data_IF_162235796286
#
_entry.id   IF_162235796286
#
_cell.length_a   1.000
_cell.length_b   1.000
_cell.length_c   1.000
_cell.angle_alpha   90.00
_cell.angle_beta   90.00
_cell.angle_gamma   90.00
#
_symmetry.space_group_name_H-M   'P 1'
#
loop_
_entity.id
_entity.type
_entity.pdbx_description
1 polymer ?
#
# COMPACT_ATOMS: atom_id res chain seq x y z
N UNK A 1 13.84 -15.00 -11.60
CA UNK A 1 14.00 -13.73 -10.68
C UNK A 1 12.55 -13.23 -10.72
N UNK A 2 11.74 -13.31 -11.39
CA UNK A 2 10.04 -12.80 -11.36
C UNK A 2 9.60 -13.62 -10.60
N UNK A 3 9.52 -14.23 -9.86
CA UNK A 3 8.38 -14.98 -8.72
C UNK A 3 8.26 -14.47 -7.31
N UNK A 4 9.29 -13.25 -6.96
CA UNK A 4 9.15 -12.52 -5.62
C UNK A 4 9.00 -11.31 -5.91
N UNK A 5 9.37 -10.74 -6.98
CA UNK A 5 8.72 -9.26 -7.47
C UNK A 5 7.07 -9.08 -7.63
N UNK A 6 6.42 -10.42 -8.12
CA UNK A 6 5.00 -10.43 -8.50
C UNK A 6 4.20 -10.49 -7.05
N UNK A 7 5.10 -10.97 -6.41
CA UNK A 7 4.12 -11.41 -5.04
C UNK A 7 4.27 -10.10 -3.93
N UNK A 8 5.19 -9.38 -4.27
CA UNK A 8 5.41 -7.72 -3.60
C UNK A 8 4.66 -7.09 -4.38
N UNK A 9 4.14 -6.96 -5.73
CA UNK A 9 3.27 -6.21 -6.25
C UNK A 9 1.64 -6.57 -5.79
N UNK A 10 2.05 -7.94 -5.97
CA UNK A 10 0.16 -8.25 -5.42
C UNK A 10 -0.19 -8.00 -3.92
N UNK A 11 0.90 -8.36 -2.81
CA UNK A 11 0.62 -7.28 -1.18
C UNK A 11 0.44 -6.17 -1.11
N UNK A 12 1.69 -5.25 -1.88
CA UNK A 12 1.15 -3.67 -1.91
C UNK A 12 -0.07 -3.59 -2.70
N UNK A 13 -0.16 -4.00 -3.72
CA UNK A 13 -1.45 -3.37 -4.22
C UNK A 13 -2.66 -3.73 -3.39
N UNK A 14 -2.85 -4.85 -2.65
CA UNK A 14 -3.78 -5.03 -1.68
C UNK A 14 -3.79 -4.10 -0.70
N UNK A 15 -2.83 -3.76 0.19
CA UNK A 15 -2.35 -2.56 1.06
C UNK A 15 -2.99 -1.48 0.60
N UNK A 16 -2.70 -1.22 -0.87
CA UNK A 16 -3.28 -0.10 -1.18
C UNK A 16 -4.45 0.10 -1.22
N UNK A 17 -5.17 -0.76 -1.85
CA UNK A 17 -6.74 -0.57 -1.49
C UNK A 17 -7.70 -0.85 -0.82
N UNK A 18 -7.37 -1.49 0.60
CA UNK A 18 -6.94 -1.02 2.32
C UNK A 18 -7.16 0.07 2.51
N UNK A 19 -6.17 0.99 1.61
CA UNK A 19 -5.87 2.43 2.11
C UNK A 19 -7.04 3.04 1.51
N UNK A 20 -6.81 2.72 0.29
CA UNK A 20 -8.47 3.65 -0.42
C UNK A 20 -9.60 3.49 0.24
N UNK A 21 -9.71 2.23 0.79
CA UNK A 21 -11.37 2.14 1.42
C UNK A 21 -11.23 2.64 2.63
N UNK A 22 -10.22 2.68 3.68
CA UNK A 22 -9.74 3.65 4.83
C UNK A 22 -10.13 2.24 5.91
N UNK A 23 -10.05 1.11 5.17
CA UNK A 23 -9.86 0.35 6.42
C UNK A 23 -8.66 -0.23 7.00
N UNK A 24 -7.47 0.32 6.64
CA UNK A 24 -5.95 0.93 7.65
C UNK A 24 -5.85 2.08 7.17
N UNK A 25 -4.87 2.93 8.12
CA UNK A 25 -4.85 4.34 8.24
C UNK A 25 -3.61 4.14 7.32
N UNK A 26 -3.68 5.61 6.49
CA UNK A 26 -2.89 5.47 5.07
C UNK A 26 -1.24 5.81 5.85
N UNK A 27 -1.13 5.89 7.07
CA UNK A 27 0.61 5.75 7.52
C UNK A 27 0.92 4.43 7.15
N UNK A 28 0.69 3.43 7.08
CA UNK A 28 1.18 2.20 6.65
C UNK A 28 1.89 2.23 5.12
N UNK A 29 1.26 2.71 4.32
CA UNK A 29 1.39 3.00 2.94
C UNK A 29 2.73 4.07 2.85
N UNK A 30 3.02 5.12 3.98
CA UNK A 30 3.78 6.06 4.13
C UNK A 30 5.09 5.21 4.81
N UNK A 31 4.95 3.76 5.32
CA UNK A 31 5.98 3.20 5.92
C UNK A 31 6.59 2.16 5.03
N UNK A 32 5.88 1.58 4.22
CA UNK A 32 5.55 0.71 2.76
C UNK A 32 7.14 1.16 2.03
N UNK A 33 6.30 2.82 1.68
CA UNK A 33 7.34 3.47 0.41
C UNK A 33 8.64 3.83 0.99
N UNK A 34 8.69 4.04 2.37
CA UNK A 34 10.11 4.59 3.16
C UNK A 34 10.83 3.24 3.01
N UNK A 35 10.36 2.10 3.11
CA UNK A 35 11.25 0.63 3.22
C UNK A 35 11.39 0.36 1.59
N UNK A 36 10.89 0.62 0.80
CA UNK A 36 11.15 0.49 -0.48
C UNK A 36 12.15 1.16 -1.32
N UNK A 37 12.08 2.49 -0.45
CA UNK A 37 12.94 3.63 -1.40
C UNK A 37 14.38 3.77 -0.41
N UNK A 38 14.30 3.26 0.70
CA UNK A 38 15.50 3.38 1.60
C UNK A 38 17.17 2.65 0.67
N UNK A 39 16.92 1.82 0.51
CA UNK A 39 17.87 1.33 -0.59
C UNK A 39 17.51 0.62 -2.27
N UNK A 40 16.86 1.86 -2.87
CA UNK A 40 16.34 1.39 -4.23
C UNK A 40 17.11 0.95 -4.70
N UNK A 41 16.49 -0.52 -5.40
CA UNK A 41 16.92 -1.68 -6.41
C UNK A 41 15.76 -1.28 -7.81
N UNK A 42 15.93 -1.58 -9.17
CA UNK A 42 15.34 -1.91 -10.01
C UNK A 42 13.66 -2.41 -9.79
N UNK A 43 13.66 -3.61 -8.96
CA UNK A 43 13.20 -4.16 -8.55
C UNK A 43 11.52 -3.32 -7.92
N UNK A 44 12.71 -2.51 -6.23
CA UNK A 44 11.86 -2.11 -5.34
C UNK A 44 11.45 -0.70 -5.74
N UNK A 45 12.02 -0.48 -6.71
CA UNK A 45 11.68 1.11 -7.33
C UNK A 45 10.29 0.76 -8.01
N UNK A 46 9.96 -0.45 -8.85
CA UNK A 46 8.78 -0.49 -9.96
C UNK A 46 7.98 -0.84 -8.93
N UNK A 47 8.01 -1.77 -7.95
CA UNK A 47 7.06 -1.78 -6.61
C UNK A 47 6.61 -0.46 -5.99
N UNK A 48 7.17 0.40 -5.57
CA UNK A 48 6.92 1.56 -5.67
C UNK A 48 6.37 2.54 -6.50
N UNK A 49 6.39 2.54 -7.83
CA UNK A 49 5.78 2.94 -8.61
C UNK A 49 4.87 2.72 -8.75
N UNK A 50 4.46 1.36 -8.85
CA UNK A 50 2.80 0.73 -9.04
C UNK A 50 2.06 0.91 -7.74
N UNK A 51 2.54 0.88 -6.40
CA UNK A 51 2.01 1.41 -5.73
C UNK A 51 1.38 2.56 -5.04
N UNK A 52 2.18 3.39 -5.31
CA UNK A 52 1.85 5.23 -5.58
C UNK A 52 1.10 5.69 -6.54
N UNK A 53 0.87 4.57 -7.68
CA UNK A 53 -0.05 4.90 -8.87
C UNK A 53 -1.38 4.40 -8.27
N UNK A 54 -1.18 3.53 -7.66
CA UNK A 54 -2.55 3.06 -7.15
C UNK A 54 -3.19 3.86 -5.84
N UNK A 55 -2.64 3.75 -4.42
CA UNK A 55 -3.05 4.89 -3.50
C UNK A 55 -2.47 6.22 -3.19
N UNK A 56 -2.26 7.01 -4.57
CA UNK A 56 -1.93 7.94 -4.52
C UNK A 56 -2.61 9.54 -4.44
N UNK A 57 -3.77 8.85 -4.71
CA UNK A 57 -4.92 9.54 -5.26
C UNK A 57 -5.33 9.93 -3.37
N UNK A 58 -5.91 8.83 -2.58
CA UNK A 58 -5.76 9.25 -1.13
C UNK A 58 -5.36 10.01 -0.28
N UNK A 59 -3.58 9.82 -0.69
CA UNK A 59 -2.53 10.72 -0.05
C UNK A 59 -2.61 12.11 -0.48
N UNK A 60 -2.97 12.08 -1.59
CA UNK A 60 -3.12 13.51 -2.02
C UNK A 60 -4.26 14.44 -1.31
N UNK A 61 -5.67 13.72 -0.82
CA UNK A 61 -7.05 14.11 -0.24
C UNK A 61 -6.32 14.38 1.33
N UNK A 62 -5.55 13.21 1.94
CA UNK A 62 -5.79 13.32 3.44
C UNK A 62 -3.79 13.61 3.62
N UNK A 63 -3.20 13.37 3.44
CA UNK A 63 -1.80 13.90 3.68
C UNK A 63 -0.96 14.85 2.37
N UNK A 64 -1.41 15.47 1.95
CA UNK A 64 -0.37 16.25 0.91
C UNK A 64 1.03 16.38 0.98
N UNK A 65 1.20 16.91 2.25
CA UNK A 65 2.57 17.35 2.92
C UNK A 65 3.52 15.89 3.04
N UNK A 66 2.95 14.77 3.53
CA UNK A 66 3.68 13.59 3.62
C UNK A 66 3.57 13.22 2.65
N UNK A 67 2.44 12.90 1.55
CA UNK A 67 2.87 12.40 0.36
C UNK A 67 3.94 13.15 -0.86
N UNK A 68 4.03 14.50 -0.68
CA UNK A 68 5.14 15.18 -1.23
C UNK A 68 6.21 14.76 -0.54
N UNK A 69 6.64 14.35 0.49
CA UNK A 69 7.76 14.27 0.84
C UNK A 69 8.35 12.48 0.63
N UNK A 70 7.58 11.93 0.13
CA UNK A 70 7.64 10.96 -0.71
C UNK A 70 7.78 10.95 -2.23
N UNK A 71 7.55 11.63 -2.70
CA UNK A 71 7.79 12.05 -3.85
C UNK A 71 9.66 12.76 -4.08
N UNK A 72 9.90 12.86 -3.02
CA UNK A 72 11.52 13.39 -3.05
C UNK A 72 12.86 12.28 -3.11
N UNK A 73 12.19 11.16 -2.66
CA UNK A 73 13.32 10.11 -2.81
C UNK A 73 13.31 9.74 -4.49
N UNK A 74 12.10 9.59 -4.91
CA UNK A 74 12.32 9.44 -6.37
C UNK A 74 12.23 10.30 -7.24
N UNK A 75 12.77 11.38 -6.89
CA UNK A 75 13.31 12.58 -7.98
C UNK A 75 15.05 12.61 -7.40
N UNK A 76 15.35 12.34 -5.99
CA UNK A 76 16.34 11.96 -5.96
C UNK A 76 17.35 10.49 -6.69
N UNK A 77 16.51 9.81 -6.76
CA UNK A 77 16.66 8.84 -8.01
C UNK A 77 16.64 8.70 -9.15
N UNK A 78 15.98 9.62 -10.04
CA UNK A 78 16.22 9.91 -11.18
C UNK A 78 17.34 11.41 -12.07
N UNK A 79 17.52 11.92 -10.49
CA UNK A 79 19.04 12.87 -10.54
C UNK A 79 20.24 12.11 -10.39
N UNK A 80 20.60 10.87 -9.86
CA UNK A 80 21.67 10.99 -8.84
C UNK A 80 21.99 9.04 -9.03
N UNK A 81 21.33 8.38 -9.54
CA UNK A 81 21.33 7.09 -9.91
C UNK A 81 21.77 6.51 -11.04
N UNK A 82 22.43 5.85 -10.63
CA UNK A 82 23.02 4.61 -11.67
C UNK A 82 21.42 3.69 -11.41
N UNK A 83 20.75 4.28 -12.80
CA UNK A 83 19.10 3.48 -12.38
C UNK A 83 19.63 2.67 -14.01
N UNK A 84 18.25 1.65 -13.84
CA UNK A 84 17.94 0.87 -15.79
C UNK A 84 16.95 1.82 -16.05
N UNK A 85 17.16 1.84 -17.85
CA UNK A 85 16.20 3.27 -18.28
C UNK A 85 14.45 2.44 -18.06
N UNK A 86 14.52 1.15 -17.78
CA UNK A 86 13.18 0.89 -17.45
C UNK A 86 12.54 1.87 -16.42
N UNK A 87 13.37 1.63 -15.20
CA UNK A 87 12.89 2.06 -14.34
C UNK A 87 13.10 3.94 -14.10
N UNK A 88 13.32 4.25 -14.94
CA UNK A 88 13.59 5.63 -15.29
C UNK A 88 12.00 6.37 -15.97
N UNK A 89 11.77 5.21 -16.74
CA UNK A 89 10.49 5.47 -17.70
C UNK A 89 9.50 5.60 -16.39
N UNK A 90 9.41 4.67 -15.57
CA UNK A 90 8.24 4.76 -14.27
C UNK A 90 8.20 5.59 -13.70
N UNK A 91 9.43 6.23 -13.46
CA UNK A 91 9.53 7.35 -12.42
C UNK A 91 9.05 8.41 -13.24
N UNK A 92 9.40 8.70 -14.54
CA UNK A 92 8.82 9.81 -15.23
C UNK A 92 7.36 9.54 -15.11
N UNK A 93 7.24 8.40 -15.46
CA UNK A 93 5.46 7.86 -16.07
C UNK A 93 4.78 8.66 -14.71
N UNK A 94 5.52 8.19 -13.21
CA UNK A 94 4.70 8.60 -12.39
C UNK A 94 4.09 10.16 -12.54
N UNK A 95 5.39 10.86 -12.36
CA UNK A 95 5.58 12.26 -12.45
C UNK A 95 4.69 13.24 -13.26
N UNK A 96 4.46 12.08 -14.68
CA UNK A 96 3.77 12.52 -16.00
C UNK A 96 2.18 12.92 -15.28
N UNK A 97 1.72 11.59 -14.50
CA UNK A 97 0.47 11.29 -13.72
C UNK A 97 -0.23 12.48 -12.95
N UNK A 98 -1.11 13.66 -13.94
CA UNK A 98 -1.87 14.18 -13.54
C UNK A 98 -2.98 14.04 -12.23
N UNK A 99 -3.18 13.14 -12.27
CA UNK A 99 -4.06 12.10 -11.44
C UNK A 99 -3.56 10.62 -11.43
N UNK A 100 -3.58 10.25 -9.98
CA UNK A 100 -3.78 8.49 -9.95
C UNK A 100 -4.85 8.12 -9.98
N UNK A 101 -5.00 6.74 -9.71
CA UNK A 101 -6.14 6.00 -10.43
C UNK A 101 -7.07 6.74 -9.19
N UNK A 102 -8.46 6.47 -9.20
CA UNK A 102 -9.83 6.51 -8.17
C UNK A 102 -9.94 6.19 -7.35
N UNK A 103 -9.38 6.65 -6.11
CA UNK A 103 -9.86 5.78 -4.76
C UNK A 103 -10.38 5.29 -4.36
N UNK A 104 -10.93 4.98 -4.72
CA UNK A 104 -12.52 4.00 -4.90
C UNK A 104 -13.10 4.11 -6.18
N UNK A 105 -13.70 3.17 -6.82
CA UNK A 105 -14.75 2.99 -7.83
C UNK A 105 -15.81 3.28 -7.27
N UNK A 106 -16.76 3.50 -7.89
CA UNK A 106 -18.24 3.70 -7.36
C UNK A 106 -18.97 2.93 -6.94
N UNK A 107 -18.83 1.21 -7.40
CA UNK A 107 -19.13 0.53 -7.44
C UNK A 107 -19.05 0.09 -6.42
N UNK A 108 -17.96 -0.07 -5.85
CA UNK A 108 -17.45 -0.51 -4.05
C UNK A 108 -17.41 0.57 -3.75
N UNK A 109 -17.66 0.93 -3.31
CA UNK A 109 -18.10 2.79 -2.05
C UNK A 109 -19.28 2.24 -1.66
N UNK A 110 -19.24 1.04 -0.69
CA UNK A 110 -20.87 0.81 0.15
C UNK A 110 -20.77 1.01 1.33
N UNK A 111 -19.73 1.40 2.21
CA UNK A 111 -19.73 1.61 3.67
C UNK A 111 -19.68 3.26 3.48
N UNK A 112 -20.72 3.77 4.40
CA UNK A 112 -21.00 5.06 4.73
C UNK A 112 -19.71 5.17 5.55
N UNK A 113 -18.79 6.51 5.55
CA UNK A 113 -17.78 7.17 6.68
C UNK A 113 -17.77 7.24 7.78
N UNK A 114 -19.37 6.94 8.53
CA UNK A 114 -19.51 6.88 9.64
C UNK A 114 -19.74 5.63 10.33
N UNK A 115 -19.64 4.81 9.59
CA UNK A 115 -19.41 3.42 9.75
C UNK A 115 -18.09 2.69 9.74
N UNK A 116 -17.04 3.16 9.17
CA UNK A 116 -16.11 2.86 9.30
C UNK A 116 -15.36 3.12 9.75
N UNK A 117 -14.48 1.79 10.23
CA UNK A 117 -13.68 1.74 11.30
C UNK A 117 -11.90 1.90 10.94
N UNK A 118 -11.20 2.34 11.08
CA UNK A 118 -9.76 2.84 10.08
C UNK A 118 -8.68 2.25 11.27
N UNK A 119 -7.84 1.42 10.93
CA UNK A 119 -6.99 0.50 11.50
C UNK A 119 -5.60 1.13 11.59
N UNK A 120 -5.44 1.31 13.03
CA UNK A 120 -3.61 1.75 13.13
C UNK A 120 -3.21 0.68 13.04
N UNK A 121 -2.31 0.34 12.34
CA UNK A 121 -1.08 -0.48 11.95
C UNK A 121 -0.17 -0.49 11.81
N UNK A 122 1.25 -0.53 12.12
CA UNK A 122 2.76 -0.16 12.01
C UNK A 122 3.09 -1.96 10.69
N UNK A 123 4.05 -1.45 9.75
CA UNK A 123 5.12 -2.18 9.77
C UNK A 123 6.28 -2.69 10.61
N UNK A 124 6.15 -2.53 11.39
CA UNK A 124 6.78 -2.85 12.54
C UNK A 124 6.56 -3.42 13.88
N UNK A 125 5.12 -3.90 13.72
CA UNK A 125 4.42 -3.89 14.52
C UNK A 125 4.86 -5.70 14.83
N UNK A 126 4.92 -6.10 16.11
CA UNK A 126 4.74 -7.86 15.94
C UNK A 126 3.31 -8.06 15.83
N UNK A 127 3.02 -8.68 14.52
CA UNK A 127 1.32 -9.13 14.78
C UNK A 127 1.33 -10.53 14.73
N UNK A 128 0.66 -11.17 15.20
CA UNK A 128 0.14 -12.58 15.75
C UNK A 128 -0.98 -12.85 14.26
N UNK A 129 -0.63 -13.71 13.70
CA UNK A 129 -1.41 -14.05 12.80
C UNK A 129 -3.04 -14.80 13.20
N UNK A 130 -2.74 -15.54 14.12
CA UNK A 130 -3.63 -16.24 14.56
C UNK A 130 -4.08 -17.32 14.16
N UNK A 131 -3.16 -18.52 13.38
CA UNK A 131 -2.84 -19.12 12.42
C UNK A 131 -3.95 -20.51 13.14
N UNK A 132 -4.00 -20.47 14.38
CA UNK A 132 -4.68 -21.67 15.15
C UNK A 132 -5.64 -21.60 14.94
N UNK A 133 -6.90 -20.07 14.67
CA UNK A 133 -8.46 -19.81 14.31
C UNK A 133 -8.52 -20.81 12.75
N UNK A 134 -7.49 -20.84 11.91
CA UNK A 134 -7.64 -21.56 10.40
C UNK A 134 -7.71 -23.13 10.79
N UNK A 135 -7.29 -23.93 11.95
CA UNK A 135 -7.83 -25.11 12.12
C UNK A 135 -8.64 -25.46 13.34
N UNK A 136 -9.90 -26.32 12.40
CA UNK A 136 -10.76 -26.73 13.36
C UNK A 136 -10.55 -27.16 14.72
N UNK A 137 -11.40 -26.32 15.65
CA UNK A 137 -11.08 -26.72 17.01
C UNK A 137 -12.32 -26.87 17.59
N UNK A 138 -12.88 -27.95 18.56
CA UNK A 138 -14.12 -28.03 19.26
C UNK A 138 -14.89 -26.72 20.15
N UNK A 139 -15.48 -25.95 20.16
CA UNK A 139 -15.62 -24.91 20.54
C UNK A 139 -16.61 -25.82 21.76
N UNK A 140 -16.17 -25.17 23.23
CA UNK A 140 -17.15 -26.07 24.27
C UNK A 140 -18.27 -24.91 24.26
N UNK A 141 -18.63 -24.01 23.52
CA UNK A 141 -19.19 -22.78 23.63
C UNK A 141 -19.98 -22.54 22.32
N UNK A 142 -20.04 -23.73 21.72
CA UNK A 142 -20.31 -23.43 20.35
C UNK A 142 -22.20 -23.10 20.69
N UNK A 143 -23.34 -23.29 21.29
CA UNK A 143 -24.52 -23.40 21.28
C UNK A 143 -25.00 -21.86 21.74
N UNK A 144 -23.58 -21.33 22.51
CA UNK A 144 -23.86 -19.60 22.95
C UNK A 144 -23.34 -18.62 21.95
N UNK A 145 -22.54 -19.11 21.35
CA UNK A 145 -21.75 -18.19 20.00
C UNK A 145 -22.67 -18.29 18.62
N UNK A 146 -23.21 -19.43 18.58
CA UNK A 146 -24.07 -19.27 17.18
C UNK A 146 -25.51 -18.42 17.56
N UNK A 147 -25.95 -18.51 18.72
CA UNK A 147 -27.14 -18.02 18.96
C UNK A 147 -27.10 -16.57 17.75
#
# INVERSE_FOLDING_TARGET
MCFHSLNCLLRSSFIAHLVNQQVVHEFIALELLTILLENPTDDSVEVAVGFVTECGSIHRDLSPKAFHGILEPFRGILHEGEIDKRVQFLIEGLFALRTCHPTIRPELDLVKVEDQLTHKVSLLDEIDPEIALDVFNLDSNFLENEK
#
